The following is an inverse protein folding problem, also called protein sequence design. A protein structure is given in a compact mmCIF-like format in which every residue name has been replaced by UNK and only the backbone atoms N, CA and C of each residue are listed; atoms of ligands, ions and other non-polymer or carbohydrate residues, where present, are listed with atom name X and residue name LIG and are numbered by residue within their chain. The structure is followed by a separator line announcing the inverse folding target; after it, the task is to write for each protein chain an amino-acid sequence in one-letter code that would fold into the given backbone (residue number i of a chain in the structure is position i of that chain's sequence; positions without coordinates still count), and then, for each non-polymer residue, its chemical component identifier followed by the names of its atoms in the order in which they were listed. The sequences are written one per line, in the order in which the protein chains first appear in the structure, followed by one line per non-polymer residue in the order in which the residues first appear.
data_IF_556187734580
#
_entry.id   IF_556187734580
#
_cell.length_a   1.000
_cell.length_b   1.000
_cell.length_c   1.000
_cell.angle_alpha   90.00
_cell.angle_beta   90.00
_cell.angle_gamma   90.00
#
_symmetry.space_group_name_H-M   'P 1'
#
loop_
_entity.id
_entity.type
_entity.pdbx_description
1 polymer ?
#
# COMPACT_ATOMS: atom_id res chain seq x y z
N UNK A 1 -5.71 15.62 17.35
CA UNK A 1 -4.99 16.38 15.77
C UNK A 1 -5.74 17.20 15.62
N UNK A 2 -5.85 17.91 14.23
CA UNK A 2 -6.61 18.85 13.48
C UNK A 2 -7.23 17.84 12.02
N UNK A 3 -8.11 18.63 11.92
CA UNK A 3 -8.62 18.28 10.27
C UNK A 3 -7.23 17.92 9.65
N UNK A 4 -6.49 19.04 9.14
CA UNK A 4 -5.73 19.21 7.93
C UNK A 4 -4.99 18.02 7.90
N UNK A 5 -3.99 18.14 9.10
CA UNK A 5 -3.05 16.90 9.48
C UNK A 5 -3.92 15.26 9.14
N UNK A 6 -5.07 14.98 9.52
CA UNK A 6 -5.47 13.66 9.89
C UNK A 6 -5.92 13.51 7.41
N UNK A 7 -6.51 14.88 6.71
CA UNK A 7 -6.10 14.56 5.86
C UNK A 7 -5.06 14.62 5.35
N UNK A 8 -4.10 15.01 5.22
CA UNK A 8 -2.67 14.50 4.96
C UNK A 8 -2.06 13.15 5.35
N UNK A 9 -2.23 12.40 6.49
CA UNK A 9 -2.60 10.99 6.74
C UNK A 9 -3.11 10.23 5.95
N UNK A 10 -4.59 10.71 6.11
CA UNK A 10 -5.52 9.33 5.34
C UNK A 10 -4.99 9.53 3.46
N UNK A 11 -4.78 10.56 3.14
CA UNK A 11 -4.02 10.82 1.84
C UNK A 11 -3.17 10.45 1.29
N UNK A 12 -1.96 10.26 2.27
CA UNK A 12 -0.51 9.80 2.03
C UNK A 12 -0.79 8.21 2.19
N UNK A 13 -1.18 7.98 3.04
CA UNK A 13 -2.17 6.48 3.37
C UNK A 13 -2.75 5.58 1.96
N UNK A 14 -3.64 6.15 1.42
CA UNK A 14 -4.48 5.71 0.17
C UNK A 14 -3.39 6.10 -0.49
N UNK A 15 -2.79 6.82 -1.00
CA UNK A 15 -1.72 7.00 -1.83
C UNK A 15 -1.21 5.63 -2.01
N UNK A 16 -0.17 5.77 -1.00
CA UNK A 16 0.90 4.19 -0.65
C UNK A 16 -0.46 3.41 -1.14
N UNK A 17 -1.16 2.54 -0.52
CA UNK A 17 -2.25 1.79 -0.46
C UNK A 17 -2.49 1.60 -2.26
N UNK A 18 -2.81 2.38 -3.29
CA UNK A 18 -2.36 2.68 -4.40
C UNK A 18 -1.39 1.74 -5.24
N UNK A 19 -0.12 2.46 -4.94
CA UNK A 19 0.98 2.12 -5.21
C UNK A 19 1.67 1.24 -4.63
N UNK A 20 1.04 0.29 -3.61
CA UNK A 20 1.90 -1.29 -3.56
C UNK A 20 0.53 -1.98 -4.72
N UNK A 21 -0.55 -1.87 -5.20
CA UNK A 21 -1.47 -2.41 -5.83
C UNK A 21 -0.58 -2.41 -7.41
N UNK A 22 -0.31 -1.02 -7.84
CA UNK A 22 0.29 -0.72 -9.14
C UNK A 22 1.65 -1.26 -9.32
N UNK A 23 2.58 -1.39 -7.86
CA UNK A 23 3.55 -2.00 -8.06
C UNK A 23 3.37 -3.77 -8.12
N UNK A 24 2.06 -4.10 -7.30
CA UNK A 24 2.12 -5.59 -7.51
C UNK A 24 1.90 -6.25 -9.02
N UNK A 25 0.98 -5.66 -9.59
CA UNK A 25 0.67 -5.36 -10.83
C UNK A 25 2.02 -5.53 -11.76
N UNK A 26 3.09 -4.46 -11.78
CA UNK A 26 4.18 -4.86 -12.35
C UNK A 26 5.12 -5.70 -12.44
N UNK A 27 4.92 -6.17 -10.88
CA UNK A 27 5.88 -7.63 -10.68
C UNK A 27 5.01 -8.70 -11.24
N UNK A 28 3.84 -9.19 -11.58
CA UNK A 28 3.12 -10.24 -11.91
C UNK A 28 3.28 -9.99 -13.46
N UNK A 29 3.42 -8.79 -13.85
CA UNK A 29 3.58 -8.87 -15.53
C UNK A 29 5.27 -8.99 -15.71
N UNK A 30 5.98 -8.68 -15.25
CA UNK A 30 7.56 -8.85 -15.18
C UNK A 30 7.49 -10.70 -14.84
N UNK A 31 7.05 -10.67 -13.93
CA UNK A 31 6.70 -12.34 -13.59
C UNK A 31 6.70 -13.15 -14.93
N UNK A 32 5.25 -12.89 -15.68
CA UNK A 32 4.33 -13.88 -16.78
C UNK A 32 5.67 -13.37 -17.67
N UNK A 33 6.37 -12.48 -17.90
CA UNK A 33 6.96 -12.03 -19.37
C UNK A 33 8.70 -13.23 -18.90
N UNK A 34 8.86 -13.59 -18.00
CA UNK A 34 10.05 -14.32 -17.64
C UNK A 34 9.60 -15.77 -18.05
N UNK A 35 8.27 -16.17 -17.27
CA UNK A 35 8.21 -17.80 -17.14
C UNK A 35 8.11 -17.78 -19.04
N UNK A 36 7.35 -16.83 -19.99
CA UNK A 36 7.47 -16.82 -21.37
C UNK A 36 9.06 -17.36 -22.33
N UNK A 37 9.75 -16.71 -21.18
CA UNK A 37 11.25 -16.11 -22.41
C UNK A 37 12.06 -17.32 -21.48
N UNK A 38 12.24 -17.07 -20.06
CA UNK A 38 13.33 -17.79 -19.68
C UNK A 38 12.72 -19.32 -18.49
N UNK A 39 12.93 -20.27 -18.92
CA UNK A 39 12.87 -21.36 -18.01
C UNK A 39 13.33 -21.56 -16.53
N UNK A 40 12.71 -20.51 -15.70
CA UNK A 40 12.53 -20.95 -14.55
C UNK A 40 13.66 -19.98 -13.37
N UNK A 41 14.16 -19.04 -14.31
CA UNK A 41 14.97 -18.09 -13.37
C UNK A 41 14.75 -17.18 -12.98
N UNK A 42 15.08 -16.51 -11.69
CA UNK A 42 14.61 -15.13 -11.38
C UNK A 42 14.79 -14.20 -12.34
N UNK A 43 13.77 -13.27 -11.75
CA UNK A 43 14.17 -11.64 -12.72
C UNK A 43 15.37 -10.69 -11.88
N UNK A 44 16.43 -10.27 -13.36
CA UNK A 44 17.22 -9.70 -12.96
C UNK A 44 16.80 -7.88 -12.74
N UNK A 45 17.48 -7.52 -12.20
CA UNK A 45 16.89 -6.10 -12.02
C UNK A 45 16.12 -5.29 -12.89
N UNK A 46 17.02 -5.40 -14.36
CA UNK A 46 16.37 -4.53 -15.27
C UNK A 46 15.28 -4.45 -15.72
N UNK A 47 14.72 -5.95 -16.01
CA UNK A 47 13.15 -5.63 -16.31
C UNK A 47 11.94 -5.17 -15.12
N UNK A 48 12.57 -5.20 -13.63
CA UNK A 48 11.68 -4.61 -12.85
C UNK A 48 12.04 -3.16 -13.19
N UNK A 49 12.84 -2.52 -13.20
CA UNK A 49 13.09 -1.25 -13.16
C UNK A 49 12.58 -0.79 -14.33
N UNK A 50 12.87 -0.82 -15.43
CA UNK A 50 12.19 -0.79 -16.99
C UNK A 50 10.33 -0.86 -16.49
N UNK A 51 9.75 -1.66 -15.85
CA UNK A 51 8.10 -1.92 -15.62
C UNK A 51 7.86 -0.56 -15.42
N UNK A 52 6.86 0.08 -16.62
CA UNK A 52 5.97 1.38 -16.37
C UNK A 52 5.25 1.25 -15.12
N UNK A 53 4.96 -0.26 -14.95
CA UNK A 53 3.92 -0.27 -13.41
C UNK A 53 4.36 0.07 -12.45
N UNK A 54 5.77 -0.35 -12.27
CA UNK A 54 6.86 -0.41 -11.03
C UNK A 54 6.97 1.39 -11.18
N UNK A 55 7.65 1.50 -11.80
CA UNK A 55 8.20 2.90 -11.95
C UNK A 55 6.91 3.96 -11.44
N UNK A 56 5.80 3.79 -12.13
CA UNK A 56 4.70 4.71 -11.81
C UNK A 56 4.13 4.30 -10.43
N UNK A 57 4.02 2.85 -9.72
CA UNK A 57 4.00 2.51 -8.43
C UNK A 57 5.00 3.60 -7.15
N UNK A 58 6.60 3.26 -7.94
CA UNK A 58 7.43 3.82 -7.02
C UNK A 58 6.83 5.59 -6.90
N UNK A 59 6.90 6.01 -7.87
CA UNK A 59 6.69 7.36 -8.19
C UNK A 59 5.44 7.50 -7.27
N UNK A 60 4.43 7.19 -7.46
CA UNK A 60 2.90 7.42 -6.16
C UNK A 60 3.72 6.96 -4.58
N UNK A 61 4.10 6.07 -4.67
CA UNK A 61 4.74 6.07 -3.06
C UNK A 61 5.69 7.18 -2.54
N UNK A 62 6.42 7.42 -3.63
CA UNK A 62 7.06 8.08 -3.17
C UNK A 62 6.46 10.21 -2.63
N UNK A 63 5.60 10.13 -3.67
CA UNK A 63 4.24 11.23 -3.19
C UNK A 63 3.83 10.76 -2.13
N UNK A 64 3.17 9.96 -1.84
CA UNK A 64 2.39 9.17 -0.70
C UNK A 64 3.82 9.43 0.70
N UNK A 65 4.95 9.39 0.48
CA UNK A 65 5.77 9.45 1.26
C UNK A 65 6.25 10.86 1.85
N UNK A 66 6.37 11.72 0.56
CA UNK A 66 6.24 13.43 0.80
C UNK A 66 5.49 13.31 1.51
N UNK A 67 3.96 13.72 1.29
CA UNK A 67 2.48 13.79 2.11
C UNK A 67 2.60 13.43 3.52
N UNK A 68 3.30 11.92 3.95
CA UNK A 68 3.44 11.67 4.99
C UNK A 68 4.20 12.82 5.81
N UNK A 69 5.08 13.24 5.43
CA UNK A 69 6.23 14.11 5.94
C UNK A 69 5.85 15.35 6.32
N UNK A 70 4.71 15.84 5.60
CA UNK A 70 3.81 17.45 5.87
C UNK A 70 2.98 16.72 7.19
N UNK A 71 2.42 15.37 7.40
CA UNK A 71 1.25 14.98 8.35
C UNK A 71 2.75 14.75 9.46
N UNK A 72 3.96 14.52 9.40
CA UNK A 72 4.73 14.36 10.66
C UNK A 72 5.39 15.49 11.18
N UNK A 73 4.97 16.71 10.01
CA UNK A 73 5.85 18.03 10.30
C UNK A 73 4.32 18.58 11.72
N UNK A 74 3.26 18.15 11.82
CA UNK A 74 2.11 18.67 12.45
C UNK A 74 1.63 17.54 13.83
N UNK A 75 1.90 16.48 13.56
CA UNK A 75 1.73 15.13 14.83
C UNK A 75 2.77 14.42 14.96
N UNK A 76 2.87 14.30 16.27
CA UNK A 76 3.74 12.93 16.84
C UNK A 76 3.64 11.45 15.92
N UNK A 77 4.17 11.11 15.71
CA UNK A 77 4.72 9.76 15.10
C UNK A 77 3.41 8.08 15.72
N UNK A 78 3.48 8.49 16.84
CA UNK A 78 2.87 8.36 17.53
C UNK A 78 1.21 8.29 17.48
N UNK A 79 0.92 9.54 17.21
CA UNK A 79 -0.60 9.45 16.72
C UNK A 79 -0.89 9.60 16.06
N UNK A 80 0.01 9.75 15.01
CA UNK A 80 -0.07 9.32 13.03
C UNK A 80 -0.48 7.78 12.55
N UNK A 81 0.81 6.76 13.04
CA UNK A 81 1.13 5.95 13.00
C UNK A 81 -0.62 4.52 12.96
N UNK A 82 -1.61 5.09 13.91
CA UNK A 82 -2.32 4.17 13.95
C UNK A 82 -3.45 4.14 12.83
N UNK A 83 -3.47 5.52 11.96
CA UNK A 83 -3.93 5.51 10.35
C UNK A 83 -3.07 5.11 9.68
N UNK A 84 -2.17 4.17 9.48
CA UNK A 84 -0.92 3.68 8.62
C UNK A 84 -2.48 2.53 8.54
N UNK A 85 -2.68 1.60 9.33
CA UNK A 85 -3.14 0.56 9.52
C UNK A 85 -4.70 0.75 8.71
N UNK A 86 -4.81 1.63 8.51
CA UNK A 86 -6.21 1.95 7.40
C UNK A 86 -5.82 1.61 5.86
N UNK A 87 -4.27 1.63 5.72
CA UNK A 87 -3.66 1.35 4.22
C UNK A 87 -3.44 -0.03 4.33
N UNK A 88 -3.25 -0.87 4.90
CA UNK A 88 -3.74 -2.24 4.74
C UNK A 88 -5.04 -2.59 4.61
N UNK A 89 -5.73 -2.12 5.21
CA UNK A 89 -7.48 -2.49 5.17
C UNK A 89 -7.99 -2.09 3.29
N UNK A 90 -7.12 -0.75 2.78
CA UNK A 90 -7.49 -0.19 2.00
C UNK A 90 -6.73 -0.86 0.62
N UNK A 91 -5.11 -1.65 0.86
CA UNK A 91 -4.42 -2.19 0.06
C UNK A 91 -5.03 -3.70 0.01
N UNK A 92 -5.99 -4.09 1.12
CA UNK A 92 -6.33 -5.52 0.91
C UNK A 92 -7.60 -5.29 0.19
N UNK A 93 -8.32 -4.49 0.31
CA UNK A 93 -9.34 -4.42 -0.35
C UNK A 93 -9.01 -4.19 -1.92
N UNK A 94 -8.14 -3.20 -2.29
CA UNK A 94 -8.08 -2.97 -3.67
C UNK A 94 -7.41 -4.46 -3.96
N UNK A 95 -6.16 -5.48 -3.37
CA UNK A 95 -5.76 -6.30 -3.77
C UNK A 95 -7.33 -7.44 -3.91
N UNK A 96 -8.11 -7.72 -3.15
CA UNK A 96 -9.24 -8.52 -4.00
C UNK A 96 -10.38 -7.55 -4.88
N UNK A 97 -10.39 -6.37 -4.87
CA UNK A 97 -11.33 -5.90 -6.12
C UNK A 97 -10.61 -5.54 -7.45
N UNK A 98 -8.96 -5.48 -7.39
CA UNK A 98 -8.64 -5.04 -8.77
C UNK A 98 -7.19 -6.48 -9.22
N UNK A 99 -7.01 -6.82 -7.77
CA UNK A 99 -5.99 -8.08 -8.65
C UNK A 99 -6.54 -9.65 -8.32
N UNK A 100 -8.11 -9.23 -7.97
CA UNK A 100 -8.62 -10.70 -7.83
C UNK A 100 -8.44 -11.19 -6.73
N UNK A 101 -7.55 -11.09 -5.48
CA UNK A 101 -6.71 -11.88 -4.84
C UNK A 101 -7.82 -13.09 -3.90
N UNK A 102 -7.64 -13.84 -3.97
CA UNK A 102 -8.58 -15.16 -3.49
C UNK A 102 -9.03 -14.48 -1.45
N UNK A 103 -10.29 -14.57 -1.58
CA UNK A 103 -10.68 -13.79 -0.11
C UNK A 103 -10.88 -14.99 0.72
N UNK A 104 -9.84 -15.10 1.96
CA UNK A 104 -9.67 -16.04 2.75
C UNK A 104 -10.32 -15.89 4.32
N UNK A 105 -10.92 -16.01 4.63
CA UNK A 105 -12.22 -15.83 6.17
C UNK A 105 -11.23 -15.27 7.02
N UNK A 106 -9.49 -16.12 7.05
CA UNK A 106 -8.65 -15.62 8.35
C UNK A 106 -8.45 -14.13 8.01
N UNK A 107 -8.45 -13.75 6.78
CA UNK A 107 -7.65 -12.42 6.35
C UNK A 107 -8.57 -11.43 6.47
N UNK A 108 -9.88 -11.64 6.24
CA UNK A 108 -10.95 -11.05 6.71
C UNK A 108 -10.91 -11.08 7.76
N UNK A 109 -10.62 -11.72 9.09
CA UNK A 109 -10.85 -11.65 10.25
C UNK A 109 -10.12 -10.88 10.94
N UNK A 110 -8.55 -10.77 10.38
CA UNK A 110 -7.23 -10.37 11.16
C UNK A 110 -7.38 -8.90 10.22
N UNK A 111 -8.17 -8.34 9.02
CA UNK A 111 -9.12 -6.90 9.15
C UNK A 111 -9.84 -6.62 9.90
N UNK A 112 -10.65 -7.03 10.34
CA UNK A 112 -11.57 -6.81 11.01
C UNK A 112 -10.87 -6.10 12.59
N UNK A 113 -9.61 -7.23 13.00
CA UNK A 113 -9.10 -6.70 14.26
C UNK A 113 -8.34 -6.04 13.92
N UNK A 114 -7.41 -5.58 12.73
CA UNK A 114 -6.89 -4.26 13.13
C UNK A 114 -7.40 -2.88 12.83
N UNK A 115 -8.92 -2.94 12.71
CA UNK A 115 -9.87 -2.18 12.17
C UNK A 115 -10.20 -1.48 13.90
N UNK A 116 -10.86 -2.94 14.71
CA UNK A 116 -10.76 -2.95 15.83
C UNK A 116 -9.59 -2.02 16.90
N UNK A 117 -8.45 -2.52 16.72
CA UNK A 117 -7.08 -1.88 17.37
C UNK A 117 -7.38 -0.84 16.94
N UNK A 118 -6.97 -0.18 15.60
CA UNK A 118 -6.97 0.96 15.55
C UNK A 118 -8.07 2.22 15.76
N UNK A 119 -9.59 1.42 16.12
CA UNK A 119 -10.39 2.52 16.88
C UNK A 119 -10.60 2.38 18.08
N UNK A 120 -10.01 1.62 18.53
CA UNK A 120 -9.25 1.16 20.22
C UNK A 120 -7.70 2.21 20.25
N UNK A 121 -6.98 2.55 19.45
CA UNK A 121 -5.62 3.67 19.88
C UNK A 121 -6.45 4.87 19.47
N UNK A 122 -7.16 5.24 18.15
CA UNK A 122 -7.71 6.67 18.47
C UNK A 122 -9.05 7.03 19.29
N UNK A 123 -9.25 6.56 19.99
CA UNK A 123 -10.03 6.66 20.90
C UNK A 123 -9.49 7.19 22.15
N UNK A 124 -8.39 7.14 22.52
CA UNK A 124 -7.64 7.93 23.51
C UNK A 124 -6.68 8.78 22.51
#
# INVERSE_FOLDING_TARGET
MNLSSLLFILTSVFISAGAQILLKIGMNKVRADQLAEAGGAGAGLLPILMSPHVIGGLFAYGIGALVWLKALERVDVSQAYPFVALGFIATMALGIFVLHEPVHTTRLIGGALILAGVVLVGLR
#
